data_IF_999086845665
#
_entry.id   IF_999086845665
#
_cell.length_a   1.000
_cell.length_b   1.000
_cell.length_c   1.000
_cell.angle_alpha   90.00
_cell.angle_beta   90.00
_cell.angle_gamma   90.00
#
_symmetry.space_group_name_H-M   'P 1'
#
loop_
_entity.id
_entity.type
_entity.pdbx_description
1 polymer ?
#
# COMPACT_ATOMS: atom_id res chain seq x y z
N UNK A 1 -1.91 -3.20 11.91
CA UNK A 1 -1.97 -2.19 10.87
C UNK A 1 -2.66 -2.73 10.21
N UNK A 2 -3.59 -1.80 9.06
CA UNK A 2 -4.58 -2.49 8.06
C UNK A 2 -3.49 -1.68 6.80
N UNK A 3 -3.25 -2.16 5.88
CA UNK A 3 -3.20 -2.08 4.58
C UNK A 3 -4.53 -1.69 3.05
N UNK A 4 -4.65 -0.56 2.90
CA UNK A 4 -5.99 -0.39 2.04
C UNK A 4 -5.45 0.35 0.69
N UNK A 5 -6.20 -0.61 -0.28
CA UNK A 5 -6.18 -0.06 -1.27
C UNK A 5 -6.85 0.39 -2.06
N UNK A 6 -7.25 1.44 -2.79
CA UNK A 6 -8.39 2.02 -3.69
C UNK A 6 -7.68 2.05 -4.77
N UNK A 7 -8.26 1.04 -5.61
CA UNK A 7 -7.32 0.96 -6.76
C UNK A 7 -8.34 1.60 -8.68
N UNK A 8 -8.06 2.91 -8.75
CA UNK A 8 -8.78 3.84 -9.50
C UNK A 8 -8.27 3.48 -11.03
N UNK A 9 -9.00 4.17 -11.74
CA UNK A 9 -8.30 3.58 -13.37
C UNK A 9 -6.89 4.38 -13.38
N UNK A 10 -6.60 5.35 -12.84
CA UNK A 10 -5.62 6.62 -13.06
C UNK A 10 -4.70 6.25 -12.07
N UNK A 11 -4.86 6.20 -10.91
CA UNK A 11 -4.35 6.35 -9.92
C UNK A 11 -4.40 4.66 -8.65
N UNK A 12 -3.28 4.36 -8.39
CA UNK A 12 -3.68 3.27 -7.22
C UNK A 12 -3.56 4.24 -5.61
N UNK A 13 -4.51 4.45 -4.66
CA UNK A 13 -4.04 4.93 -3.28
C UNK A 13 -4.16 3.76 -2.55
N UNK A 14 -2.50 3.72 -1.55
CA UNK A 14 -1.98 2.69 -0.84
C UNK A 14 -2.27 3.99 0.61
N UNK A 15 -2.62 3.13 1.52
CA UNK A 15 -2.66 3.31 3.19
C UNK A 15 -2.44 2.63 4.16
N UNK A 16 -1.82 3.29 5.17
CA UNK A 16 -1.64 2.04 6.06
C UNK A 16 -2.57 3.08 7.48
N UNK A 17 -3.09 2.15 8.17
CA UNK A 17 -3.84 2.59 9.21
C UNK A 17 -3.48 1.71 10.58
N UNK A 18 -3.61 1.93 11.54
CA UNK A 18 -3.49 1.94 12.67
C UNK A 18 -4.63 1.73 13.43
N UNK A 19 -5.70 0.90 13.88
CA UNK A 19 -6.74 1.45 14.45
C UNK A 19 -7.59 2.05 13.65
N UNK A 20 -8.25 3.38 14.12
CA UNK A 20 -8.84 4.51 13.22
C UNK A 20 -8.02 5.69 12.76
N UNK A 21 -6.60 5.58 12.77
CA UNK A 21 -5.52 6.46 12.46
C UNK A 21 -5.18 6.10 11.45
N UNK A 22 -5.09 7.20 10.19
CA UNK A 22 -4.11 7.27 8.62
C UNK A 22 -2.73 7.19 9.16
N UNK A 23 -1.78 6.56 9.26
CA UNK A 23 -0.51 6.69 9.20
C UNK A 23 0.28 7.28 8.14
N UNK A 24 0.06 6.83 7.31
CA UNK A 24 0.71 7.28 5.46
C UNK A 24 -0.34 6.95 4.62
N UNK A 25 -0.16 7.63 3.24
CA UNK A 25 -0.54 7.10 2.22
C UNK A 25 0.34 7.82 1.01
N UNK A 26 0.06 6.47 -0.29
CA UNK A 26 0.78 7.14 -0.92
C UNK A 26 -0.27 6.90 -2.48
N UNK A 27 0.36 7.53 -3.49
CA UNK A 27 -0.78 7.72 -4.97
C UNK A 27 0.27 7.15 -5.95
N UNK A 28 -0.03 6.29 -6.31
CA UNK A 28 0.87 5.30 -7.53
C UNK A 28 -0.25 5.64 -8.79
N UNK A 29 0.78 5.79 -9.80
CA UNK A 29 0.03 5.87 -11.48
C UNK A 29 -0.96 3.85 -11.77
N UNK A 30 -1.73 3.91 -12.11
CA UNK A 30 -2.42 2.68 -12.01
C UNK A 30 -1.53 2.16 -13.68
N UNK A 31 -0.78 0.71 -13.73
CA UNK A 31 -0.09 0.60 -14.35
C UNK A 31 -0.71 -1.22 -14.61
N UNK A 32 -2.00 -1.35 -15.98
CA UNK A 32 -2.73 -2.48 -15.91
C UNK A 32 -1.87 -3.43 -16.86
N UNK A 33 -0.32 -3.06 -17.04
CA UNK A 33 0.43 -3.61 -17.53
C UNK A 33 1.50 -4.78 -15.88
N UNK A 34 1.16 -4.10 -15.28
CA UNK A 34 1.84 -4.14 -13.32
C UNK A 34 1.99 -5.64 -13.07
N UNK A 35 3.05 -6.44 -12.87
CA UNK A 35 2.64 -7.87 -11.90
C UNK A 35 2.69 -7.97 -10.58
N UNK A 36 1.87 -8.62 -10.28
CA UNK A 36 1.72 -9.28 -9.03
C UNK A 36 2.92 -8.78 -8.24
N UNK A 37 4.43 -9.35 -8.30
CA UNK A 37 5.64 -9.31 -7.89
C UNK A 37 6.12 -7.62 -7.79
N UNK A 38 5.67 -7.02 -8.61
CA UNK A 38 6.13 -5.83 -9.14
C UNK A 38 5.87 -4.65 -8.24
N UNK A 39 4.18 -4.93 -7.92
CA UNK A 39 3.47 -3.92 -7.06
C UNK A 39 3.51 -4.60 -5.18
N UNK A 40 3.94 -6.08 -5.28
CA UNK A 40 4.37 -6.06 -3.85
C UNK A 40 5.88 -5.35 -3.60
N UNK A 41 7.10 -5.39 -4.93
CA UNK A 41 7.91 -4.84 -4.18
C UNK A 41 7.96 -3.40 -4.16
N UNK A 42 6.81 -2.66 -4.74
CA UNK A 42 6.91 -0.93 -4.69
C UNK A 42 6.56 -0.98 -3.27
N UNK A 43 4.89 -1.59 -2.97
CA UNK A 43 4.35 -1.85 -1.81
C UNK A 43 5.24 -2.04 -0.34
N UNK A 44 6.26 -2.66 -0.54
CA UNK A 44 6.83 -3.16 0.40
C UNK A 44 8.52 -2.13 0.91
N UNK A 45 8.64 -1.56 -0.27
CA UNK A 45 9.60 -0.18 -0.30
C UNK A 45 8.50 1.07 0.30
N UNK A 46 7.91 0.97 0.05
CA UNK A 46 6.78 2.26 0.53
C UNK A 46 6.82 1.94 1.73
N UNK A 47 6.20 0.86 2.51
CA UNK A 47 6.42 0.49 4.16
C UNK A 47 7.64 0.81 4.50
N UNK A 48 8.40 0.16 4.29
CA UNK A 48 10.32 0.35 4.57
C UNK A 48 10.92 1.73 5.05
N UNK A 49 9.66 2.51 3.66
CA UNK A 49 10.81 4.20 3.60
C UNK A 49 9.88 4.69 4.65
N UNK A 50 8.33 4.45 5.43
CA UNK A 50 7.51 4.99 6.56
C UNK A 50 8.05 4.73 7.75
N UNK A 51 9.36 3.79 7.90
CA UNK A 51 10.08 2.52 9.00
C UNK A 51 8.81 2.01 9.21
N UNK A 52 7.70 1.53 8.69
CA UNK A 52 6.88 0.56 8.90
C UNK A 52 7.48 -1.03 8.59
N UNK A 53 7.24 -1.84 9.43
CA UNK A 53 7.72 -3.06 9.33
C UNK A 53 6.33 -3.87 8.56
N UNK A 54 6.80 -4.87 7.36
CA UNK A 54 6.14 -5.73 6.36
C UNK A 54 4.83 -6.55 7.07
N UNK A 55 5.91 -7.20 8.43
CA UNK A 55 5.36 -8.44 9.52
C UNK A 55 4.17 -7.68 10.16
N UNK A 56 4.07 -6.51 10.38
CA UNK A 56 2.86 -5.52 11.75
C UNK A 56 1.68 -5.29 10.36
N UNK A 57 1.52 -5.28 9.24
CA UNK A 57 0.28 -5.39 8.25
C UNK A 57 -0.38 -6.64 8.48
N UNK A 58 -1.07 -7.21 8.96
CA UNK A 58 -2.04 -7.83 9.55
C UNK A 58 -2.95 -8.46 8.61
N UNK A 59 -3.62 -7.59 7.65
CA UNK A 59 -4.57 -7.26 7.00
C UNK A 59 -4.61 -6.47 5.56
N UNK A 60 -5.19 -6.72 4.57
CA UNK A 60 -5.58 -5.86 3.45
C UNK A 60 -6.73 -5.99 2.91
N UNK A 61 -6.82 -4.65 2.58
CA UNK A 61 -8.24 -4.19 1.75
C UNK A 61 -8.03 -3.87 0.70
N UNK A 62 -8.51 -3.83 -0.66
CA UNK A 62 -8.71 -3.28 -2.05
C UNK A 62 -9.91 -3.46 -2.56
#
# INVERSE_FOLDING_TARGET
MLLVLDVGNTNITAGVFREQKLLVAWRLATRRKQTADELGLVLRQFLREAELEVEAVQDVVA
#
